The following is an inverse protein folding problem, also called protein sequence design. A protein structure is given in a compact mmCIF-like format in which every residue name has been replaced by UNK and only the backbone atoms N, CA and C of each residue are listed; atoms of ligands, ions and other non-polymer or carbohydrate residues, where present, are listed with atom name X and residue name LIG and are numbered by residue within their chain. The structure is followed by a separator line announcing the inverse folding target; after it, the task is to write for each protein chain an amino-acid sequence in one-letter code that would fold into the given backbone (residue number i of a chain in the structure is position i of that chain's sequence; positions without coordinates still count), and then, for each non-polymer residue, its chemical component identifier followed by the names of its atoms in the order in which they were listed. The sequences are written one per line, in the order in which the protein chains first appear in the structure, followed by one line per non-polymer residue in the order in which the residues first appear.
data_IF_112145661520
#
_entry.id   IF_112145661520
#
_cell.length_a   1.000
_cell.length_b   1.000
_cell.length_c   1.000
_cell.angle_alpha   90.00
_cell.angle_beta   90.00
_cell.angle_gamma   90.00
#
_symmetry.space_group_name_H-M   'P 1'
#
loop_
_entity.id
_entity.type
_entity.pdbx_description
1 polymer ?
#
# COMPACT_ATOMS: atom_id res chain seq x y z
N UNK A 1 -55.41 31.61 -17.85
CA UNK A 1 -55.11 30.23 -18.93
C UNK A 1 -53.54 30.31 -18.32
N UNK A 2 -53.35 28.87 -17.86
CA UNK A 2 -51.87 27.94 -18.02
C UNK A 2 -50.82 29.19 -17.59
N UNK A 3 -50.38 28.80 -16.47
CA UNK A 3 -48.77 29.02 -15.81
C UNK A 3 -48.38 27.93 -16.61
N UNK A 4 -46.72 28.01 -16.51
CA UNK A 4 -45.86 26.94 -16.92
C UNK A 4 -45.31 26.88 -18.20
N UNK A 5 -43.85 27.69 -17.94
CA UNK A 5 -42.61 27.04 -18.69
C UNK A 5 -41.52 27.75 -17.59
N UNK A 6 -41.30 26.33 -17.01
CA UNK A 6 -40.27 25.60 -16.82
C UNK A 6 -38.93 26.39 -16.36
N UNK A 7 -38.50 26.83 -15.34
CA UNK A 7 -37.58 26.43 -14.24
C UNK A 7 -36.04 25.78 -15.09
N UNK A 8 -35.36 26.42 -15.77
CA UNK A 8 -34.46 25.72 -16.06
C UNK A 8 -32.96 26.39 -15.50
N UNK A 9 -32.83 26.69 -14.45
CA UNK A 9 -31.58 26.72 -13.99
C UNK A 9 -31.30 25.64 -12.36
N UNK A 10 -31.34 24.54 -13.05
CA UNK A 10 -30.65 23.53 -12.71
C UNK A 10 -29.45 23.77 -12.68
N UNK A 11 -28.76 24.16 -12.27
CA UNK A 11 -27.01 24.92 -11.88
C UNK A 11 -26.52 23.36 -11.63
N UNK A 12 -25.79 22.85 -12.78
CA UNK A 12 -24.80 21.49 -12.51
C UNK A 12 -24.33 21.94 -11.50
N UNK A 13 -24.21 21.33 -10.25
CA UNK A 13 -23.34 21.15 -9.26
C UNK A 13 -22.18 19.82 -9.99
N UNK A 14 -21.48 19.88 -10.89
CA UNK A 14 -20.23 19.36 -11.29
C UNK A 14 -19.85 18.73 -9.36
N UNK A 15 -20.43 17.74 -8.92
CA UNK A 15 -19.37 17.62 -7.90
C UNK A 15 -17.84 16.62 -8.47
N UNK A 16 -17.38 17.56 -8.13
CA UNK A 16 -16.02 17.32 -8.43
C UNK A 16 -15.40 16.21 -7.53
N UNK A 17 -15.59 14.70 -7.11
CA UNK A 17 -15.38 13.92 -6.53
C UNK A 17 -13.45 14.20 -6.44
N UNK A 18 -13.07 14.84 -5.46
CA UNK A 18 -11.22 14.92 -5.73
C UNK A 18 -10.89 13.18 -5.47
N UNK A 19 -10.28 12.60 -6.40
CA UNK A 19 -9.88 11.22 -6.17
C UNK A 19 -9.20 11.41 -4.45
N UNK A 20 -9.83 10.44 -4.03
CA UNK A 20 -9.33 10.14 -2.32
C UNK A 20 -7.91 9.60 -2.36
N UNK A 21 -7.36 10.21 -2.58
CA UNK A 21 -5.66 9.60 -2.32
C UNK A 21 -5.53 8.26 -1.53
N UNK A 22 -5.98 7.38 -2.22
CA UNK A 22 -5.23 6.17 -1.44
C UNK A 22 -3.92 6.30 -0.63
N UNK A 23 -3.91 6.10 0.51
CA UNK A 23 -2.20 6.36 1.24
C UNK A 23 -1.38 5.08 1.13
N UNK A 24 -1.75 4.93 -0.20
CA UNK A 24 -0.85 3.13 -0.33
C UNK A 24 0.47 3.62 -1.95
N UNK A 25 1.29 2.78 -1.61
CA UNK A 25 2.26 2.72 -2.66
C UNK A 25 1.99 1.40 -3.46
N UNK A 26 1.60 1.18 -4.52
CA UNK A 26 1.69 -0.23 -5.26
C UNK A 26 3.08 -0.78 -6.01
N UNK A 27 3.33 -1.59 -5.64
CA UNK A 27 4.68 -2.19 -6.32
C UNK A 27 4.48 -3.14 -6.81
N UNK A 28 5.32 -3.23 -8.35
CA UNK A 28 5.18 -4.83 -9.35
C UNK A 28 6.28 -4.81 -9.79
N UNK A 29 6.31 -6.36 -9.51
CA UNK A 29 7.68 -7.14 -10.12
C UNK A 29 8.16 -6.39 -11.74
N UNK A 30 7.14 -6.37 -12.90
CA UNK A 30 7.80 -5.78 -13.86
C UNK A 30 8.32 -4.50 -13.86
N UNK A 31 7.54 -3.41 -13.19
CA UNK A 31 7.65 -2.54 -13.09
C UNK A 31 8.84 -1.73 -12.07
N UNK A 32 9.18 -2.49 -11.14
CA UNK A 32 10.44 -2.17 -9.72
C UNK A 32 11.64 -2.34 -10.88
N UNK A 33 12.37 -1.43 -10.44
CA UNK A 33 14.02 -1.12 -10.82
C UNK A 33 14.85 -1.82 -10.08
N UNK A 34 15.62 -2.87 -10.61
CA UNK A 34 16.66 -3.47 -9.24
C UNK A 34 16.08 -5.02 -9.17
N UNK A 35 16.45 -5.94 -8.11
CA UNK A 35 16.12 -7.35 -7.68
C UNK A 35 14.54 -6.98 -6.60
N UNK A 36 13.68 -7.55 -7.56
CA UNK A 36 12.39 -7.97 -6.55
C UNK A 36 12.37 -8.78 -5.54
N UNK A 37 12.29 -8.59 -4.22
CA UNK A 37 12.63 -8.98 -2.96
C UNK A 37 11.78 -10.17 -2.29
N UNK A 38 10.55 -10.00 -3.66
CA UNK A 38 9.30 -10.80 -2.85
C UNK A 38 8.55 -12.30 -3.95
N UNK A 39 8.22 -13.42 -3.21
CA UNK A 39 8.00 -14.30 -4.06
C UNK A 39 6.50 -13.89 -4.61
N UNK A 40 5.90 -12.90 -4.44
CA UNK A 40 4.73 -12.31 -4.95
C UNK A 40 4.97 -11.49 -6.06
N UNK A 41 3.91 -11.42 -6.82
CA UNK A 41 4.24 -10.32 -8.11
C UNK A 41 3.72 -8.87 -7.84
N UNK A 42 3.35 -8.70 -6.82
CA UNK A 42 2.96 -7.66 -6.64
C UNK A 42 2.76 -7.08 -4.96
N UNK A 43 3.10 -6.33 -4.29
CA UNK A 43 2.47 -5.45 -3.02
C UNK A 43 1.97 -4.27 -3.31
N UNK A 44 1.01 -3.80 -2.46
CA UNK A 44 0.17 -2.32 -1.95
C UNK A 44 1.06 -2.27 -0.35
N UNK A 45 2.03 -1.40 -0.55
CA UNK A 45 2.77 -0.89 0.67
C UNK A 45 1.65 0.03 1.60
N UNK A 46 1.43 0.08 2.61
CA UNK A 46 0.87 1.38 2.95
C UNK A 46 1.11 1.55 4.85
N UNK A 47 1.14 3.01 5.04
CA UNK A 47 1.58 2.98 6.52
C UNK A 47 0.03 3.01 7.68
N UNK A 48 -0.06 2.36 8.90
CA UNK A 48 -1.27 2.45 10.03
C UNK A 48 -0.74 2.42 11.29
N UNK A 49 -0.50 3.41 11.45
CA UNK A 49 -0.34 4.31 12.90
C UNK A 49 0.58 4.98 12.89
N UNK A 50 1.98 5.40 14.06
CA UNK A 50 2.13 6.26 13.73
C UNK A 50 3.87 6.09 12.44
N UNK A 51 3.85 4.82 12.60
CA UNK A 51 5.60 4.27 11.79
C UNK A 51 5.73 2.86 11.07
N UNK A 52 4.63 2.35 11.35
CA UNK A 52 4.31 0.89 11.04
C UNK A 52 3.87 0.44 9.77
N UNK A 53 4.72 -0.14 8.85
CA UNK A 53 4.75 0.12 7.27
C UNK A 53 4.26 -1.26 7.07
N UNK A 54 3.15 -1.79 6.35
CA UNK A 54 2.75 -2.94 6.17
C UNK A 54 2.23 -3.19 4.74
N UNK A 55 2.82 -4.30 3.74
CA UNK A 55 2.50 -5.02 3.00
C UNK A 55 1.56 -5.64 2.84
N UNK A 56 0.24 -5.09 1.46
CA UNK A 56 -1.33 -6.18 1.32
C UNK A 56 -1.14 -6.67 0.06
N UNK A 57 -1.16 -8.43 0.08
CA UNK A 57 -0.75 -8.61 -1.95
C UNK A 57 -2.13 -8.88 -2.46
N UNK A 58 -2.54 -9.36 -3.61
CA UNK A 58 -3.38 -8.65 -4.71
C UNK A 58 -4.15 -10.05 -3.84
N UNK A 59 -4.43 -10.50 -3.18
CA UNK A 59 -5.12 -11.99 -2.41
C UNK A 59 -5.43 -11.28 -0.80
N UNK A 60 -5.41 -10.17 -0.84
CA UNK A 60 -5.82 -9.42 0.36
C UNK A 60 -4.55 -9.96 1.65
N UNK A 61 -3.89 -10.95 1.64
CA UNK A 61 -3.09 -11.26 2.39
C UNK A 61 -2.47 -10.09 3.10
N UNK A 62 -1.62 -9.71 4.39
CA UNK A 62 -1.16 -8.47 4.92
C UNK A 62 0.14 -9.14 5.63
N UNK A 63 1.25 -8.31 5.62
CA UNK A 63 2.41 -8.91 5.96
C UNK A 63 3.37 -7.63 6.67
N UNK A 64 3.59 -7.59 7.90
CA UNK A 64 4.56 -6.49 8.67
C UNK A 64 5.75 -6.35 7.82
N UNK A 65 6.14 -4.95 7.24
CA UNK A 65 7.24 -5.02 6.60
C UNK A 65 8.75 -4.51 7.57
N UNK A 66 8.17 -4.08 9.06
CA UNK A 66 8.87 -3.13 9.52
C UNK A 66 9.17 -3.50 11.07
N UNK A 67 10.02 -3.37 12.09
CA UNK A 67 9.99 -3.62 12.93
C UNK A 67 8.49 -2.91 14.16
N UNK A 68 8.66 -1.35 13.62
CA UNK A 68 7.01 -1.17 14.28
C UNK A 68 5.94 -1.84 13.68
N UNK A 69 5.55 -2.33 13.20
CA UNK A 69 4.22 -3.04 12.38
C UNK A 69 4.60 -4.53 13.24
N UNK A 70 5.76 -4.74 12.93
CA UNK A 70 6.00 -6.55 13.58
C UNK A 70 5.49 -6.38 15.34
N UNK A 71 5.87 -5.59 16.07
CA UNK A 71 5.43 -4.64 17.32
C UNK A 71 4.09 -4.88 17.34
N UNK A 72 3.62 -3.94 16.91
CA UNK A 72 2.36 -3.58 16.79
C UNK A 72 1.14 -5.02 16.32
N UNK A 73 1.52 -5.79 15.96
CA UNK A 73 0.57 -6.88 15.06
C UNK A 73 1.56 -8.04 15.83
N UNK A 74 1.91 -8.05 16.89
CA UNK A 74 2.61 -9.29 17.28
C UNK A 74 1.49 -10.37 18.45
N UNK A 75 0.14 -10.12 18.43
CA UNK A 75 -0.83 -10.47 18.60
C UNK A 75 -1.54 -11.15 18.03
N UNK A 76 -1.84 -10.45 16.68
CA UNK A 76 -2.50 -10.41 15.43
C UNK A 76 -2.61 -11.36 14.03
N UNK A 77 -3.26 -12.62 14.42
CA UNK A 77 -3.19 -13.26 13.70
C UNK A 77 -3.25 -13.40 11.88
N UNK A 78 -4.09 -11.85 11.62
CA UNK A 78 -4.30 -11.87 10.10
C UNK A 78 -2.96 -10.97 9.52
N UNK A 79 -1.94 -10.65 10.55
CA UNK A 79 -0.65 -10.13 9.98
C UNK A 79 0.46 -11.11 10.23
N UNK A 80 0.70 -11.47 8.91
CA UNK A 80 1.86 -12.32 8.29
C UNK A 80 2.94 -11.95 8.63
N UNK A 81 4.25 -12.93 8.84
CA UNK A 81 5.74 -12.87 8.47
C UNK A 81 6.15 -12.69 7.15
N UNK A 82 6.58 -11.11 6.92
CA UNK A 82 7.06 -10.73 4.99
C UNK A 82 8.39 -12.24 5.22
N UNK A 83 9.16 -12.86 6.26
CA UNK A 83 9.61 -13.85 5.87
C UNK A 83 8.73 -15.14 5.24
N UNK A 84 7.67 -15.07 4.96
CA UNK A 84 7.05 -16.07 4.11
C UNK A 84 6.92 -16.21 2.33
N UNK A 85 7.35 -14.84 2.47
CA UNK A 85 7.65 -14.02 0.85
C UNK A 85 8.86 -13.74 0.81
N UNK A 86 9.50 -13.75 1.74
CA UNK A 86 10.83 -12.89 1.49
C UNK A 86 11.96 -13.44 0.96
N UNK A 87 12.22 -13.22 -0.74
CA UNK A 87 13.77 -14.27 -1.53
C UNK A 87 14.36 -14.00 -0.22
N UNK A 88 15.40 -15.21 -0.99
CA UNK A 88 17.02 -15.29 -0.97
C UNK A 88 17.89 -14.80 -1.73
N UNK A 89 18.69 -13.91 -1.14
CA UNK A 89 19.72 -13.17 -2.60
C UNK A 89 20.26 -14.71 -3.23
N UNK A 90 20.34 -14.31 -4.38
CA UNK A 90 20.72 -15.23 -5.72
C UNK A 90 22.81 -15.40 -5.95
N UNK A 91 22.98 -14.13 -5.34
CA UNK A 91 24.45 -14.03 -5.59
C UNK A 91 25.14 -14.27 -4.07
N UNK A 92 23.78 -14.05 -2.98
CA UNK A 92 25.05 -14.33 -1.59
C UNK A 92 24.55 -15.14 -0.59
N UNK A 93 25.13 -16.67 -0.55
CA UNK A 93 24.36 -17.32 0.01
C UNK A 93 23.97 -17.56 1.73
N UNK A 94 23.02 -17.63 2.11
CA UNK A 94 22.34 -16.69 3.44
C UNK A 94 21.87 -15.28 3.74
N UNK A 95 22.01 -14.42 2.67
CA UNK A 95 21.26 -13.35 2.78
C UNK A 95 19.84 -13.40 1.82
N UNK A 96 19.12 -12.50 2.06
CA UNK A 96 17.78 -12.30 1.69
C UNK A 96 18.32 -10.41 0.71
N UNK A 97 17.12 -10.37 -0.35
CA UNK A 97 17.00 -9.72 -0.99
C UNK A 97 16.78 -8.36 -0.46
N UNK A 98 17.50 -7.49 -0.18
CA UNK A 98 16.79 -6.05 0.35
C UNK A 98 14.97 -5.85 -0.18
N UNK A 99 14.44 -5.40 0.55
CA UNK A 99 13.19 -4.64 0.62
C UNK A 99 13.05 -3.18 1.18
N UNK A 100 14.66 -3.14 1.68
CA UNK A 100 14.28 -1.33 2.73
C UNK A 100 13.76 -0.14 2.15
N UNK A 101 13.75 -0.22 0.57
CA UNK A 101 13.09 0.97 -0.16
C UNK A 101 11.75 0.73 -0.20
N UNK A 102 10.86 0.12 0.11
CA UNK A 102 9.67 -0.28 0.22
C UNK A 102 9.10 0.28 1.88
N UNK A 103 10.26 -0.04 2.31
CA UNK A 103 10.31 0.43 3.97
C UNK A 103 9.98 2.24 4.22
N UNK A 104 11.51 2.45 3.06
CA UNK A 104 11.52 3.99 3.49
C UNK A 104 10.63 4.68 2.51
N UNK A 105 9.99 4.13 1.57
CA UNK A 105 9.08 4.92 0.62
C UNK A 105 7.63 4.71 1.60
N UNK A 106 7.56 3.65 1.82
CA UNK A 106 6.07 3.48 2.77
C UNK A 106 6.11 4.61 4.16
N UNK A 107 7.18 5.12 5.05
CA UNK A 107 7.32 5.99 5.60
C UNK A 107 7.02 6.78 5.32
N UNK A 108 7.35 7.33 3.44
CA UNK A 108 6.55 9.01 3.34
C UNK A 108 5.26 9.23 3.51
N UNK A 109 5.06 7.78 3.38
CA UNK A 109 3.43 7.90 3.13
C UNK A 109 3.08 8.30 4.92
N UNK A 110 3.68 8.08 5.72
CA UNK A 110 3.07 8.03 7.25
C UNK A 110 3.68 9.71 7.70
N UNK A 111 4.19 10.49 7.30
CA UNK A 111 4.90 11.64 7.34
C UNK A 111 3.59 12.53 6.52
N UNK A 112 2.79 12.23 5.96
CA UNK A 112 2.04 12.77 5.21
C UNK A 112 0.54 12.68 5.54
N UNK A 113 0.42 11.42 6.85
CA UNK A 113 -0.78 11.42 7.28
C UNK A 113 -1.71 12.70 8.47
#
# INVERSE_FOLDING_TARGET
MKNITLLSVLLLILSCSAPSQRNTLKFTKQDYIGEWPFSVNEIEVYCSGYKEIYGRTNDGKVYALNGSAKGASHNDPSISKVEEIWLNDPKWAGLKISYGDFITQGLTICETK
#
